data_IF_381152434873
#
_entry.id   IF_381152434873
#
_cell.length_a   1.000
_cell.length_b   1.000
_cell.length_c   1.000
_cell.angle_alpha   90.00
_cell.angle_beta   90.00
_cell.angle_gamma   90.00
#
_symmetry.space_group_name_H-M   'P 1'
#
loop_
_entity.id
_entity.type
_entity.pdbx_description
1 polymer ?
#
# COMPACT_ATOMS: atom_id res chain seq x y z
N UNK A 1 25.35 41.82 13.04
CA UNK A 1 25.24 40.65 13.05
C UNK A 1 25.42 39.65 12.71
N UNK A 2 26.27 38.53 13.22
CA UNK A 2 27.32 37.81 12.82
C UNK A 2 26.53 36.48 12.22
N UNK A 3 27.31 35.94 11.21
CA UNK A 3 26.77 35.11 10.44
C UNK A 3 26.88 33.71 11.01
N UNK A 4 26.05 32.68 11.36
CA UNK A 4 25.91 31.44 11.58
C UNK A 4 27.36 30.61 11.59
N UNK A 5 27.89 30.40 12.53
CA UNK A 5 29.32 29.14 11.70
C UNK A 5 28.34 28.06 11.69
N UNK A 6 29.01 27.84 10.38
CA UNK A 6 28.52 26.43 10.15
C UNK A 6 29.48 25.67 11.25
N UNK A 7 28.64 24.43 11.98
CA UNK A 7 29.87 23.81 12.82
C UNK A 7 29.82 22.50 11.82
N UNK A 8 30.91 22.15 11.36
CA UNK A 8 31.05 21.23 10.11
C UNK A 8 30.88 19.86 11.05
N UNK A 9 29.91 19.57 10.72
CA UNK A 9 29.40 17.94 10.73
C UNK A 9 29.88 17.25 9.38
N UNK A 10 30.95 16.28 10.08
CA UNK A 10 31.74 15.06 8.79
C UNK A 10 30.37 14.30 8.59
N UNK A 11 30.45 13.83 7.62
CA UNK A 11 30.43 12.73 7.37
C UNK A 11 30.87 11.55 7.95
N UNK A 12 31.60 11.22 8.61
CA UNK A 12 31.84 10.41 9.50
C UNK A 12 31.06 10.53 10.62
N UNK A 13 30.44 11.49 11.19
CA UNK A 13 29.04 11.31 12.30
C UNK A 13 27.90 11.04 11.44
N UNK A 14 27.60 10.70 10.20
CA UNK A 14 26.24 10.32 9.39
C UNK A 14 26.02 8.58 9.40
N UNK A 15 27.88 7.97 10.10
CA UNK A 15 28.06 6.74 9.84
C UNK A 15 29.12 6.63 8.32
N UNK A 16 29.58 7.58 8.11
CA UNK A 16 30.79 7.16 7.12
C UNK A 16 31.63 6.50 7.02
N UNK A 17 32.32 5.60 8.16
CA UNK A 17 32.96 4.45 8.36
C UNK A 17 32.07 3.30 8.29
N UNK A 18 30.74 3.30 8.10
CA UNK A 18 29.95 2.50 8.04
C UNK A 18 29.63 2.06 6.74
N UNK A 19 30.57 2.71 5.52
CA UNK A 19 30.76 2.17 4.55
C UNK A 19 32.03 1.11 4.48
N UNK A 20 32.25 0.84 5.40
CA UNK A 20 32.89 -0.25 5.47
C UNK A 20 31.73 -1.58 5.53
N UNK A 21 31.93 -1.85 3.89
CA UNK A 21 31.69 -3.03 3.23
C UNK A 21 31.73 -3.94 3.81
N UNK A 22 30.61 -4.70 4.62
CA UNK A 22 30.12 -6.02 4.60
C UNK A 22 31.41 -6.93 5.78
N UNK A 23 31.32 -6.80 7.04
CA UNK A 23 31.91 -7.36 8.13
C UNK A 23 31.31 -7.09 9.28
N UNK A 24 30.06 -7.31 10.15
CA UNK A 24 30.22 -7.17 11.77
C UNK A 24 29.74 -5.89 12.24
N UNK A 25 28.36 -5.24 11.92
CA UNK A 25 27.75 -5.15 13.18
C UNK A 25 26.01 -5.12 12.58
N UNK A 26 25.30 -5.25 13.06
CA UNK A 26 23.48 -5.65 12.86
C UNK A 26 23.08 -4.74 11.43
N UNK A 27 22.34 -6.05 10.85
CA UNK A 27 21.68 -5.30 9.32
C UNK A 27 20.73 -4.22 9.82
N UNK A 28 21.22 -3.24 9.85
CA UNK A 28 20.25 -2.15 9.19
C UNK A 28 19.81 -2.37 8.12
N UNK A 29 18.19 -2.33 7.83
CA UNK A 29 17.12 -2.70 6.41
C UNK A 29 17.23 -2.59 5.65
N UNK A 30 18.90 -0.68 5.46
CA UNK A 30 19.74 -0.22 4.49
C UNK A 30 20.65 -1.51 3.78
N UNK A 31 21.42 -2.67 4.40
CA UNK A 31 22.41 -3.53 4.05
C UNK A 31 21.54 -4.56 3.29
N UNK A 32 20.45 -4.39 3.03
CA UNK A 32 19.82 -5.33 2.03
C UNK A 32 19.26 -5.01 0.72
N UNK A 33 19.70 -4.33 -0.17
CA UNK A 33 18.89 -4.26 -1.70
C UNK A 33 18.22 -5.32 -2.41
N UNK A 34 17.24 -5.85 -2.31
CA UNK A 34 16.19 -6.71 -3.17
C UNK A 34 16.67 -6.55 -4.79
N UNK A 35 16.75 -7.63 -5.51
CA UNK A 35 16.67 -7.62 -7.16
C UNK A 35 15.84 -6.76 -7.18
N UNK A 36 14.27 -6.67 -6.54
CA UNK A 36 13.35 -6.02 -6.69
C UNK A 36 13.59 -4.17 -6.27
N UNK A 37 14.10 -3.86 -5.35
CA UNK A 37 14.63 -2.76 -5.38
C UNK A 37 15.82 -2.02 -6.00
N UNK A 38 16.28 -3.37 -7.04
CA UNK A 38 17.03 -2.31 -8.41
C UNK A 38 16.52 -2.27 -9.28
N UNK A 39 15.26 -3.20 -9.63
CA UNK A 39 14.32 -3.00 -10.48
C UNK A 39 13.48 -1.86 -10.81
N UNK A 40 12.92 -1.33 -9.24
CA UNK A 40 12.46 -0.09 -9.01
C UNK A 40 12.75 1.35 -8.98
N UNK A 41 14.51 1.12 -8.83
CA UNK A 41 15.11 1.63 -8.97
C UNK A 41 15.03 2.29 -10.37
N UNK A 42 15.62 1.35 -11.38
CA UNK A 42 15.32 1.34 -12.61
C UNK A 42 14.48 2.16 -13.56
N UNK A 43 12.74 1.60 -13.20
CA UNK A 43 11.69 1.95 -13.69
C UNK A 43 11.85 3.39 -12.98
N UNK A 44 11.69 3.56 -11.92
CA UNK A 44 11.64 5.41 -11.37
C UNK A 44 12.69 6.28 -11.34
N UNK A 45 13.67 5.69 -12.70
CA UNK A 45 14.24 6.93 -13.18
C UNK A 45 13.71 7.58 -14.03
N UNK A 46 12.70 6.51 -15.19
CA UNK A 46 12.24 7.28 -16.32
C UNK A 46 11.43 8.56 -15.77
N UNK A 47 10.16 7.84 -14.65
CA UNK A 47 9.63 8.95 -13.78
C UNK A 47 10.45 10.14 -13.53
N UNK A 48 11.39 10.25 -12.95
CA UNK A 48 12.10 11.24 -12.16
C UNK A 48 13.11 11.78 -13.31
N UNK A 49 13.21 11.27 -14.24
CA UNK A 49 12.79 12.33 -15.48
C UNK A 49 12.26 13.45 -15.61
N UNK A 50 11.00 12.97 -15.56
CA UNK A 50 9.64 14.17 -16.40
C UNK A 50 9.15 14.70 -14.97
N UNK A 51 10.07 14.65 -13.85
CA UNK A 51 9.62 15.04 -12.37
C UNK A 51 9.87 16.88 -11.99
N UNK A 52 10.74 16.96 -12.35
CA UNK A 52 11.40 17.94 -12.29
C UNK A 52 10.47 19.38 -12.86
N UNK A 53 9.17 19.13 -13.10
CA UNK A 53 8.36 20.25 -13.10
C UNK A 53 6.77 19.96 -13.25
N UNK A 54 6.71 18.68 -12.75
CA UNK A 54 5.13 18.15 -12.14
C UNK A 54 5.06 18.16 -10.39
N UNK A 55 3.56 18.68 -10.24
CA UNK A 55 3.10 18.78 -8.66
C UNK A 55 2.76 17.42 -8.29
N UNK A 56 3.07 17.66 -6.85
CA UNK A 56 2.79 16.17 -5.99
C UNK A 56 2.00 14.75 -6.27
N UNK A 57 0.81 15.10 -6.79
CA UNK A 57 -0.13 14.42 -7.47
C UNK A 57 0.17 13.92 -8.51
N UNK A 58 0.92 14.37 -9.62
CA UNK A 58 1.27 13.84 -10.62
C UNK A 58 2.98 13.11 -10.35
N UNK A 59 3.38 13.20 -9.30
CA UNK A 59 4.23 12.56 -8.58
C UNK A 59 4.32 11.31 -8.36
N UNK A 60 2.64 11.55 -6.98
CA UNK A 60 1.97 10.23 -6.41
C UNK A 60 1.67 9.00 -7.61
N UNK A 61 1.05 9.70 -8.67
CA UNK A 61 0.32 9.04 -9.50
C UNK A 61 1.47 8.46 -10.21
N UNK A 62 2.14 9.04 -11.01
CA UNK A 62 3.29 8.57 -11.79
C UNK A 62 4.52 7.29 -11.12
N UNK A 63 4.97 7.46 -9.96
CA UNK A 63 5.28 6.42 -8.98
C UNK A 63 4.50 4.87 -8.74
N UNK A 64 3.50 5.25 -8.42
CA UNK A 64 2.01 4.02 -8.15
C UNK A 64 2.09 3.50 -9.71
N UNK A 65 2.66 4.04 -10.88
CA UNK A 65 2.46 3.25 -12.15
C UNK A 65 3.48 2.47 -11.91
N UNK A 66 5.07 2.69 -11.47
CA UNK A 66 5.91 1.76 -10.89
C UNK A 66 5.99 0.60 -10.44
N UNK A 67 5.23 0.71 -9.17
CA UNK A 67 4.62 0.16 -8.10
C UNK A 67 3.38 -0.87 -8.70
N UNK A 68 2.87 -0.64 -9.84
CA UNK A 68 1.98 -1.54 -10.42
C UNK A 68 1.76 -2.07 -11.94
N UNK A 69 3.51 -1.93 -12.32
CA UNK A 69 3.98 -2.35 -14.00
C UNK A 69 4.22 -3.71 -13.22
N UNK A 70 3.58 -4.75 -13.95
CA UNK A 70 3.65 -6.16 -14.12
C UNK A 70 5.46 -6.70 -14.19
N UNK A 71 5.70 -7.46 -12.91
CA UNK A 71 7.06 -7.63 -12.49
C UNK A 71 7.06 -9.19 -13.89
N UNK A 72 7.66 -8.38 -14.40
CA UNK A 72 8.04 -8.94 -16.01
C UNK A 72 7.72 -9.81 -17.37
N UNK A 73 7.49 -10.11 -17.81
CA UNK A 73 7.43 -10.52 -19.36
C UNK A 73 8.77 -10.34 -20.05
N UNK A 74 9.61 -9.36 -20.03
CA UNK A 74 10.93 -8.87 -20.57
C UNK A 74 12.12 -9.12 -20.07
N UNK A 75 12.60 -9.76 -18.60
CA UNK A 75 13.70 -10.28 -18.26
C UNK A 75 14.50 -10.93 -19.34
N UNK A 76 15.65 -10.23 -20.41
CA UNK A 76 16.46 -11.18 -20.46
C UNK A 76 17.55 -11.94 -19.71
N UNK A 77 17.36 -13.07 -20.55
CA UNK A 77 17.49 -14.93 -19.44
C UNK A 77 19.17 -14.78 -18.83
N UNK A 78 19.76 -13.35 -18.48
CA UNK A 78 20.64 -13.67 -17.76
C UNK A 78 20.20 -12.88 -16.47
N UNK A 79 19.13 -11.97 -15.93
CA UNK A 79 18.99 -12.13 -15.08
C UNK A 79 17.76 -12.97 -14.12
N UNK A 80 17.40 -13.98 -14.48
CA UNK A 80 16.55 -14.75 -13.90
C UNK A 80 17.69 -15.85 -12.67
N UNK A 81 18.49 -15.65 -12.48
CA UNK A 81 19.10 -15.75 -11.10
C UNK A 81 19.19 -15.10 -10.26
N UNK A 82 18.63 -13.41 -10.34
CA UNK A 82 18.28 -12.96 -8.97
C UNK A 82 17.08 -12.17 -8.44
N UNK A 83 16.28 -12.80 -9.42
CA UNK A 83 14.28 -12.05 -9.29
C UNK A 83 13.74 -12.87 -7.99
N UNK A 84 14.69 -13.75 -7.27
CA UNK A 84 13.84 -14.20 -5.93
C UNK A 84 13.38 -14.04 -4.37
N UNK A 85 14.16 -12.21 -4.49
CA UNK A 85 13.75 -12.12 -3.02
C UNK A 85 13.07 -11.26 -2.99
N UNK A 86 12.02 -10.85 -3.81
CA UNK A 86 11.20 -9.71 -2.92
C UNK A 86 9.67 -10.59 -2.73
N UNK A 87 9.26 -11.11 -2.22
CA UNK A 87 7.73 -12.09 -1.92
C UNK A 87 6.28 -11.09 -2.43
N UNK A 88 5.64 -11.43 -3.21
CA UNK A 88 5.10 -11.00 -3.98
C UNK A 88 3.96 -9.54 -2.42
N UNK A 89 3.52 -10.09 -1.28
CA UNK A 89 3.75 -9.57 -0.16
C UNK A 89 4.27 -8.25 0.30
N UNK A 90 5.51 -8.08 0.35
CA UNK A 90 6.22 -6.88 0.00
C UNK A 90 5.73 -5.87 -1.03
N UNK A 91 5.05 -6.00 -2.07
CA UNK A 91 4.90 -5.25 -2.99
C UNK A 91 3.29 -4.44 -2.81
N UNK A 92 2.68 -5.68 -2.09
CA UNK A 92 1.48 -5.16 -1.81
C UNK A 92 1.22 -3.97 -0.60
N UNK A 93 2.24 -4.41 0.39
CA UNK A 93 2.07 -3.75 1.73
C UNK A 93 2.86 -1.91 1.21
N UNK A 94 3.86 -2.06 0.06
CA UNK A 94 4.30 -1.00 -0.28
C UNK A 94 3.51 -0.41 -0.87
N UNK A 95 2.11 -0.46 -2.04
CA UNK A 95 0.84 -0.10 -2.23
C UNK A 95 0.18 0.44 -1.45
N UNK A 96 -0.32 -0.31 -0.38
CA UNK A 96 -1.14 0.18 0.38
C UNK A 96 -1.07 1.17 1.29
N UNK A 97 0.53 1.39 2.08
CA UNK A 97 1.07 2.45 2.25
C UNK A 97 1.18 3.69 1.55
N UNK A 98 1.89 3.76 0.31
CA UNK A 98 1.64 4.75 -0.98
C UNK A 98 0.14 5.18 -1.20
N UNK A 99 -0.75 4.53 -1.01
CA UNK A 99 -1.95 4.98 -1.13
C UNK A 99 -2.71 5.55 -0.37
N UNK A 100 -2.20 5.15 0.55
CA UNK A 100 -3.07 5.82 2.22
C UNK A 100 -1.81 7.45 2.16
N UNK A 101 -0.80 7.57 2.07
CA UNK A 101 -0.23 8.61 2.37
C UNK A 101 -0.61 9.41 1.08
N UNK A 102 -0.29 9.11 0.33
CA UNK A 102 -0.71 9.98 -1.64
C UNK A 102 -2.12 10.54 -0.94
N UNK A 103 -3.39 9.62 -0.28
CA UNK A 103 -4.64 10.28 -0.28
C UNK A 103 -4.63 10.93 0.78
N UNK A 104 -3.92 10.48 1.59
CA UNK A 104 -3.94 11.93 3.15
C UNK A 104 -3.17 13.19 2.85
N UNK A 105 -1.79 12.68 2.59
CA UNK A 105 -1.09 14.19 2.18
C UNK A 105 -1.01 14.79 0.89
N UNK A 106 -1.59 14.26 0.37
CA UNK A 106 -1.25 15.03 -1.29
C UNK A 106 -2.21 15.19 -1.76
N UNK A 107 -3.86 14.72 -1.95
CA UNK A 107 -4.93 14.55 -2.30
C UNK A 107 -5.70 14.95 -1.14
N UNK A 108 -5.08 16.79 -1.60
CA UNK A 108 -5.74 17.60 0.36
C UNK A 108 -7.13 17.98 -0.52
N UNK A 109 -7.87 17.49 0.71
CA UNK A 109 -9.75 17.29 0.62
C UNK A 109 -10.11 16.69 1.15
N UNK A 110 -11.76 16.62 1.75
CA UNK A 110 -12.28 15.75 2.98
C UNK A 110 -12.02 14.19 2.04
N UNK A 111 -11.82 13.20 2.95
CA UNK A 111 -11.70 12.12 2.72
C UNK A 111 -13.28 11.50 1.97
N UNK A 112 -12.65 11.21 0.63
CA UNK A 112 -13.59 10.85 -0.18
C UNK A 112 -13.40 9.40 0.14
N UNK A 113 -14.88 8.61 1.14
CA UNK A 113 -15.27 7.50 1.74
C UNK A 113 -15.06 6.55 0.42
N UNK A 114 -15.89 6.90 -0.16
CA UNK A 114 -15.94 6.28 -1.11
C UNK A 114 -14.53 5.41 -2.10
N UNK A 115 -13.98 6.67 -2.51
CA UNK A 115 -12.52 6.63 -2.77
C UNK A 115 -11.90 5.70 -2.17
N UNK A 116 -11.82 6.12 -1.02
CA UNK A 116 -11.04 5.61 0.42
C UNK A 116 -11.40 3.77 0.56
N UNK A 117 -12.41 3.63 0.14
CA UNK A 117 -13.07 2.21 -0.03
C UNK A 117 -12.86 1.09 -0.64
N UNK A 118 -13.19 2.25 -2.29
CA UNK A 118 -12.60 1.84 -3.76
C UNK A 118 -10.87 1.14 -3.57
N UNK A 119 -10.06 2.10 -2.96
CA UNK A 119 -8.73 1.70 -2.83
C UNK A 119 -8.52 1.11 -1.47
N UNK A 120 -8.81 1.18 -0.10
CA UNK A 120 -9.15 0.12 0.65
C UNK A 120 -9.37 -1.39 0.38
N UNK A 121 -10.49 -1.53 -0.44
CA UNK A 121 -11.06 -2.64 -1.12
C UNK A 121 -9.46 -3.04 -2.05
N UNK A 122 -8.94 -2.81 -2.52
CA UNK A 122 -7.99 -3.46 -3.61
C UNK A 122 -6.53 -3.45 -2.85
N UNK A 123 -5.83 -2.18 -2.02
CA UNK A 123 -5.60 -2.80 -0.79
C UNK A 123 -5.09 -3.78 0.12
N UNK A 124 -6.19 -3.67 0.37
CA UNK A 124 -6.34 -4.67 2.02
C UNK A 124 -7.01 -6.15 1.36
N UNK A 125 -8.18 -6.00 1.02
CA UNK A 125 -9.03 -7.39 0.24
C UNK A 125 -8.17 -8.02 -1.18
N UNK A 126 -7.25 -7.72 -1.66
CA UNK A 126 -6.21 -8.35 -2.02
C UNK A 126 -5.02 -9.08 -1.96
N UNK A 127 -4.95 -8.64 -0.79
CA UNK A 127 -3.93 -9.24 0.69
C UNK A 127 -4.75 -10.90 0.84
N UNK A 128 -3.58 -12.01 0.97
CA UNK A 128 -4.06 -13.18 1.75
C UNK A 128 -4.75 -12.83 3.07
N UNK A 129 -4.30 -11.90 3.63
CA UNK A 129 -4.94 -11.62 5.27
C UNK A 129 -6.15 -11.47 5.41
N UNK A 130 -6.73 -10.55 3.71
CA UNK A 130 -8.64 -10.94 3.83
C UNK A 130 -9.25 -12.11 3.85
N UNK A 131 -10.05 -12.28 5.00
CA UNK A 131 -11.22 -13.30 4.69
C UNK A 131 -11.69 -13.14 3.57
N UNK A 132 -12.54 -11.33 3.19
CA UNK A 132 -13.06 -12.15 1.89
C UNK A 132 -12.35 -12.28 0.80
N UNK A 133 -11.16 -11.73 0.80
CA UNK A 133 -9.97 -12.46 -0.76
C UNK A 133 -10.01 -14.19 -0.83
N UNK A 134 -9.65 -14.73 0.62
CA UNK A 134 -9.55 -16.14 0.89
C UNK A 134 -11.06 -16.85 -0.25
N UNK A 135 -12.03 -16.31 0.52
CA UNK A 135 -13.38 -17.26 0.26
C UNK A 135 -13.37 -16.72 -1.65
N UNK A 136 -13.07 -15.37 -2.26
CA UNK A 136 -12.95 -15.48 -3.19
C UNK A 136 -12.00 -16.39 -4.07
N UNK A 137 -10.63 -16.40 -3.77
CA UNK A 137 -9.67 -17.10 -4.38
C UNK A 137 -9.70 -18.67 -3.85
N UNK A 138 -10.37 -19.05 -3.13
CA UNK A 138 -10.18 -20.34 -2.74
C UNK A 138 -11.35 -21.16 -2.75
N UNK A 139 -12.45 -20.43 -1.70
CA UNK A 139 -13.55 -21.70 -1.32
C UNK A 139 -14.65 -21.34 -3.12
N UNK A 140 -15.05 -19.62 -3.26
CA UNK A 140 -15.65 -19.31 -4.33
C UNK A 140 -15.69 -20.60 -5.64
N UNK A 141 -14.09 -20.67 -5.82
CA UNK A 141 -13.99 -22.09 -7.17
C UNK A 141 -14.57 -23.46 -6.84
N UNK A 142 -14.30 -23.98 -5.24
CA UNK A 142 -14.63 -25.02 -4.74
C UNK A 142 -16.46 -25.18 -4.98
N UNK A 143 -16.95 -24.10 -4.44
CA UNK A 143 -18.10 -24.09 -4.50
C UNK A 143 -19.09 -24.33 -6.01
N UNK A 144 -18.74 -23.92 -7.01
CA UNK A 144 -19.03 -24.01 -8.32
C UNK A 144 -19.21 -25.61 -8.73
N UNK A 145 -18.44 -26.77 -8.02
CA UNK A 145 -18.15 -27.82 -8.51
C UNK A 145 -19.49 -28.62 -7.69
N UNK A 146 -20.08 -28.05 -6.46
CA UNK A 146 -20.67 -28.76 -5.12
C UNK A 146 -22.53 -28.63 -5.89
N UNK A 147 -23.35 -29.82 -6.05
CA UNK A 147 -24.71 -29.64 -6.24
C UNK A 147 -25.17 -28.83 -5.83
N UNK A 148 -25.66 -28.69 -3.92
CA UNK A 148 -25.96 -28.08 -3.34
C UNK A 148 -24.77 -27.10 -2.40
N UNK A 149 -24.21 -26.20 -3.39
CA UNK A 149 -23.30 -25.32 -2.27
C UNK A 149 -24.17 -24.69 -1.11
N UNK A 150 -25.02 -24.51 -0.71
CA UNK A 150 -26.15 -23.43 0.38
C UNK A 150 -25.69 -24.78 1.26
N UNK A 151 -25.51 -26.37 1.22
CA UNK A 151 -25.14 -26.86 2.09
C UNK A 151 -24.08 -26.77 3.10
N UNK A 152 -23.15 -26.46 2.46
CA UNK A 152 -21.47 -26.62 2.57
C UNK A 152 -21.07 -25.46 3.42
N UNK A 153 -20.09 -25.61 4.36
CA UNK A 153 -19.65 -24.45 5.69
C UNK A 153 -19.43 -22.98 5.30
N UNK A 154 -18.17 -23.09 3.53
CA UNK A 154 -18.06 -21.91 3.10
C UNK A 154 -19.08 -20.79 2.79
N UNK A 155 -20.08 -21.35 1.66
CA UNK A 155 -21.11 -21.28 1.16
C UNK A 155 -21.71 -19.48 1.87
N UNK A 156 -22.62 -19.60 3.24
CA UNK A 156 -23.05 -18.31 3.80
C UNK A 156 -22.36 -17.53 4.32
N UNK A 157 -21.47 -17.66 5.40
CA UNK A 157 -20.13 -16.93 5.26
C UNK A 157 -19.54 -16.07 4.28
N UNK A 158 -19.11 -16.64 3.06
CA UNK A 158 -18.66 -16.24 1.74
C UNK A 158 -19.26 -15.17 1.53
N UNK A 159 -20.63 -15.61 1.11
CA UNK A 159 -21.85 -14.20 0.97
C UNK A 159 -22.26 -12.88 1.92
N UNK A 160 -22.25 -13.69 2.96
CA UNK A 160 -22.15 -12.41 4.06
C UNK A 160 -20.76 -11.86 3.79
N UNK A 161 -19.60 -12.17 4.08
CA UNK A 161 -18.44 -11.55 4.38
C UNK A 161 -18.07 -10.40 3.42
N UNK A 162 -18.80 -10.97 1.87
CA UNK A 162 -18.33 -10.19 0.41
C UNK A 162 -19.45 -9.02 0.81
N UNK A 163 -20.65 -9.61 1.45
CA UNK A 163 -21.98 -8.07 1.10
C UNK A 163 -21.24 -7.09 2.01
N UNK A 164 -20.83 -7.91 3.35
CA UNK A 164 -19.95 -6.71 4.32
C UNK A 164 -19.25 -6.15 4.01
N UNK A 165 -18.31 -6.58 3.16
CA UNK A 165 -16.89 -5.62 2.46
C UNK A 165 -17.18 -4.59 1.44
N UNK A 166 -18.82 -4.69 0.82
CA UNK A 166 -19.46 -4.05 -0.06
C UNK A 166 -19.23 -4.62 -1.26
N UNK A 167 -18.46 -6.02 -1.16
CA UNK A 167 -18.30 -6.75 -3.02
C UNK A 167 -19.50 -7.46 -3.08
N UNK A 168 -20.86 -6.84 -3.26
CA UNK A 168 -22.40 -7.37 -3.22
C UNK A 168 -22.56 -7.85 -4.37
N UNK A 169 -22.01 -7.49 -5.37
CA UNK A 169 -21.88 -8.07 -7.07
C UNK A 169 -21.65 -9.42 -6.94
N UNK A 170 -20.07 -9.90 -6.02
CA UNK A 170 -19.50 -10.70 -6.00
C UNK A 170 -20.62 -11.62 -4.98
N UNK A 171 -20.71 -11.28 -4.28
CA UNK A 171 -21.90 -11.71 -3.41
C UNK A 171 -23.73 -12.53 -3.58
N UNK A 172 -23.86 -11.65 -4.44
CA UNK A 172 -24.55 -12.04 -5.65
C UNK A 172 -24.52 -13.06 -6.81
N UNK A 173 -23.17 -13.56 -7.35
CA UNK A 173 -22.72 -14.15 -7.99
C UNK A 173 -22.53 -15.65 -7.38
N UNK A 174 -22.57 -15.30 -6.28
CA UNK A 174 -22.43 -16.90 -5.10
C UNK A 174 -23.66 -17.05 -4.37
N UNK A 175 -24.59 -16.34 -4.37
CA UNK A 175 -25.59 -16.46 -4.16
C UNK A 175 -26.29 -17.27 -5.27
N UNK A 176 -26.02 -16.65 -6.33
CA UNK A 176 -26.56 -17.28 -7.63
C UNK A 176 -26.27 -18.91 -8.31
N UNK A 177 -24.87 -19.37 -7.35
CA UNK A 177 -24.48 -20.74 -7.02
C UNK A 177 -25.57 -21.84 -6.33
N UNK A 178 -26.58 -20.89 -5.48
CA UNK A 178 -27.23 -22.07 -4.78
C UNK A 178 -28.34 -22.67 -6.10
N UNK A 179 -28.52 -24.12 -5.35
CA UNK A 179 -29.34 -24.76 -6.02
C UNK A 179 -30.38 -24.60 -6.67
N UNK A 180 -31.47 -24.03 -5.31
CA UNK A 180 -32.55 -23.86 -6.21
C UNK A 180 -32.90 -22.70 -7.49
N UNK A 181 -32.12 -21.68 -8.30
CA UNK A 181 -31.94 -21.64 -9.32
C UNK A 181 -32.22 -22.41 -10.41
N UNK A 182 -32.34 -23.56 -10.02
CA UNK A 182 -31.91 -25.18 -11.48
C UNK A 182 -33.04 -25.47 -11.06
N UNK A 183 -34.01 -25.32 -10.24
CA UNK A 183 -35.17 -25.96 -9.87
C UNK A 183 -36.49 -25.76 -10.72
N UNK A 184 -37.57 -26.41 -11.51
CA UNK A 184 -38.33 -26.41 -12.36
C UNK A 184 -38.93 -25.21 -11.35
N UNK A 185 -39.83 -25.27 -10.04
CA UNK A 185 -40.39 -24.37 -9.06
C UNK A 185 -39.47 -22.98 -8.83
N UNK A 186 -38.22 -22.96 -9.25
CA UNK A 186 -37.43 -21.49 -9.40
C UNK A 186 -37.41 -21.22 -7.70
N UNK A 187 -36.15 -20.17 -7.54
CA UNK A 187 -36.00 -20.14 -5.94
C UNK A 187 -37.33 -19.73 -5.10
N UNK A 188 -37.17 -19.62 -3.66
CA UNK A 188 -38.23 -18.94 -2.76
C UNK A 188 -37.89 -17.41 -3.16
N UNK A 189 -39.22 -16.79 -2.75
CA UNK A 189 -39.91 -15.53 -2.92
C UNK A 189 -38.40 -14.74 -2.16
N UNK A 190 -38.27 -15.30 -1.20
CA UNK A 190 -36.87 -14.48 0.08
C UNK A 190 -35.51 -14.22 -0.77
N UNK A 191 -35.24 -15.59 -1.11
CA UNK A 191 -33.73 -15.71 -1.47
C UNK A 191 -33.67 -14.68 -3.32
N UNK A 192 -34.70 -14.38 -4.00
CA UNK A 192 -34.97 -14.14 -5.13
C UNK A 192 -34.74 -12.15 -4.53
N UNK A 193 -35.54 -12.07 -3.58
CA UNK A 193 -35.75 -10.42 -2.79
C UNK A 193 -34.73 -10.17 -2.54
N UNK A 194 -33.75 -11.17 -1.76
CA UNK A 194 -32.28 -10.67 -1.33
C UNK A 194 -31.07 -10.56 -2.12
N UNK A 195 -31.66 -11.37 -3.39
CA UNK A 195 -30.44 -11.58 -4.64
C UNK A 195 -30.67 -10.25 -5.48
N UNK A 196 -31.81 -9.73 -5.19
CA UNK A 196 -32.22 -8.57 -6.20
C UNK A 196 -31.85 -7.19 -5.11
N UNK A 197 -31.70 -7.35 -3.49
CA UNK A 197 -31.87 -6.16 -2.67
C UNK A 197 -30.08 -6.59 -3.09
N UNK A 198 -28.95 -7.49 -3.51
CA UNK A 198 -27.52 -7.34 -3.09
C UNK A 198 -27.09 -6.63 -4.36
N UNK A 199 -28.02 -7.05 -5.86
CA UNK A 199 -27.42 -6.36 -7.29
C UNK A 199 -28.01 -4.68 -7.26
N UNK A 200 -29.10 -4.65 -6.59
CA UNK A 200 -29.35 -3.12 -6.53
C UNK A 200 -28.68 -2.27 -5.17
N UNK A 201 -27.74 -2.38 -4.77
CA UNK A 201 -26.75 -1.84 -3.64
C UNK A 201 -27.08 -0.44 -4.41
N UNK A 202 -26.65 0.61 -3.57
CA UNK A 202 -27.16 1.95 -4.23
C UNK A 202 -25.65 2.15 -4.07
N UNK A 203 -24.87 2.86 -5.32
CA UNK A 203 -23.41 3.56 -5.35
C UNK A 203 -23.68 4.47 -3.93
N UNK A 204 -22.15 4.94 -3.79
CA UNK A 204 -21.93 5.33 -2.62
C UNK A 204 -22.04 6.87 -2.99
N UNK A 205 -22.21 7.60 -4.40
CA UNK A 205 -22.18 8.64 -4.53
C UNK A 205 -23.84 8.78 -4.74
N UNK A 206 -24.41 7.60 -4.41
CA UNK A 206 -26.32 8.36 -4.35
C UNK A 206 -26.57 8.80 -3.11
N UNK A 207 -27.86 9.67 -3.39
CA UNK A 207 -28.40 10.42 -2.77
C UNK A 207 -28.63 10.01 -1.18
N UNK A 208 -28.63 10.40 -0.56
CA UNK A 208 -28.91 9.36 0.95
C UNK A 208 -29.93 8.76 1.37
N UNK A 209 -31.32 9.33 0.56
CA UNK A 209 -32.66 8.58 0.49
C UNK A 209 -32.88 7.81 -0.26
N UNK A 210 -31.50 6.95 -1.41
CA UNK A 210 -31.21 5.90 -1.86
C UNK A 210 -31.04 4.83 -1.14
N UNK A 211 -29.89 5.09 0.13
CA UNK A 211 -29.24 4.30 1.34
C UNK A 211 -29.89 4.34 2.00
N UNK A 212 -30.73 5.06 2.75
CA UNK A 212 -31.66 4.61 3.66
C UNK A 212 -32.90 3.66 3.33
N UNK A 213 -33.33 3.32 2.05
CA UNK A 213 -34.09 3.07 1.31
C UNK A 213 -33.95 1.52 1.18
N UNK A 214 -32.85 1.23 0.66
CA UNK A 214 -32.55 0.53 0.15
C UNK A 214 -32.25 -0.68 2.04
N UNK A 215 -31.39 0.18 2.80
CA UNK A 215 -31.47 -0.66 4.25
C UNK A 215 -32.86 -0.28 4.70
N UNK A 216 -33.66 0.25 4.75
CA UNK A 216 -34.85 -0.04 5.33
C UNK A 216 -36.07 -1.01 4.46
N UNK A 217 -35.69 -1.30 3.44
CA UNK A 217 -35.85 -2.68 2.59
C UNK A 217 -35.35 -4.24 3.05
N UNK A 218 -34.13 -4.02 3.45
CA UNK A 218 -33.44 -5.44 3.87
C UNK A 218 -34.55 -5.74 5.30
N UNK A 219 -34.61 -4.52 6.44
CA UNK A 219 -35.19 -4.63 7.87
C UNK A 219 -36.74 -5.12 7.41
N UNK A 220 -37.13 -4.42 6.40
CA UNK A 220 -39.04 -4.91 5.96
C UNK A 220 -38.41 -6.40 5.64
N UNK A 221 -37.72 -7.03 4.76
CA UNK A 221 -37.56 -8.43 4.76
C UNK A 221 -37.34 -9.20 5.76
N UNK A 222 -36.55 -8.72 7.07
CA UNK A 222 -36.06 -9.51 8.11
C UNK A 222 -37.49 -9.79 8.51
N UNK A 223 -38.48 -8.76 8.83
CA UNK A 223 -39.65 -8.50 9.43
C UNK A 223 -40.90 -9.37 8.58
N UNK A 224 -40.71 -9.97 7.39
CA UNK A 224 -41.92 -10.32 7.01
C UNK A 224 -41.44 -11.83 7.21
N UNK A 225 -42.40 -12.57 8.11
CA UNK A 225 -42.37 -13.57 9.04
C UNK A 225 -42.64 -14.80 7.27
N UNK A 226 -43.66 -14.49 6.69
CA UNK A 226 -44.28 -15.50 5.56
C UNK A 226 -43.49 -15.42 4.72
N UNK A 227 -42.76 -14.78 4.31
CA UNK A 227 -41.94 -14.68 3.22
C UNK A 227 -40.35 -16.16 3.38
N UNK A 228 -40.56 -16.14 4.89
CA UNK A 228 -39.53 -17.38 5.02
C UNK A 228 -40.14 -18.65 4.98
N UNK A 229 -41.54 -19.22 4.88
CA UNK A 229 -42.13 -20.28 4.70
C UNK A 229 -41.76 -21.05 3.58
N UNK A 230 -41.58 -20.14 2.36
CA UNK A 230 -41.36 -20.78 0.92
C UNK A 230 -40.12 -20.86 0.85
N UNK A 231 -39.07 -21.00 1.56
CA UNK A 231 -37.51 -21.32 2.22
C UNK A 231 -38.04 -23.12 2.15
N UNK A 232 -36.83 -23.47 1.28
CA UNK A 232 -36.95 -25.29 1.01
C UNK A 232 -36.12 -25.92 2.24
N UNK A 233 -34.76 -25.42 2.64
CA UNK A 233 -33.81 -25.48 3.58
C UNK A 233 -33.66 -24.73 5.00
N UNK A 234 -33.46 -25.05 6.43
CA UNK A 234 -33.45 -24.87 7.79
C UNK A 234 -31.95 -24.24 7.09
N UNK A 235 -30.87 -24.14 6.62
CA UNK A 235 -30.08 -23.11 6.33
C UNK A 235 -30.50 -22.00 5.62
N UNK A 236 -31.34 -21.77 4.66
CA UNK A 236 -31.50 -21.00 3.91
C UNK A 236 -32.25 -19.72 4.43
N UNK A 237 -33.04 -19.96 5.69
CA UNK A 237 -33.81 -19.42 6.46
C UNK A 237 -32.51 -18.00 7.42
N UNK A 238 -31.76 -19.41 7.74
CA UNK A 238 -30.46 -18.37 8.57
C UNK A 238 -29.78 -17.77 7.96
N UNK A 239 -29.32 -18.25 7.04
CA UNK A 239 -28.06 -17.62 5.74
C UNK A 239 -29.06 -16.06 5.35
N UNK A 240 -29.68 -16.31 4.63
CA UNK A 240 -30.68 -14.98 4.54
C UNK A 240 -30.95 -13.61 5.60
N UNK A 241 -31.38 -14.41 6.58
CA UNK A 241 -31.45 -13.71 7.89
C UNK A 241 -29.89 -12.98 8.03
N UNK A 242 -28.98 -13.62 8.16
CA UNK A 242 -27.64 -13.16 8.78
C UNK A 242 -27.36 -11.93 7.59
N UNK A 243 -27.77 -12.24 6.12
CA UNK A 243 -27.41 -12.16 5.07
C UNK A 243 -28.01 -10.55 5.34
N UNK A 244 -29.02 -10.28 5.27
CA UNK A 244 -30.68 -9.28 5.43
C UNK A 244 -29.75 -8.46 6.35
N UNK A 245 -29.60 -9.17 7.72
CA UNK A 245 -28.79 -8.21 8.92
C UNK A 245 -27.39 -7.53 8.34
N UNK A 246 -26.60 -8.03 7.75
CA UNK A 246 -25.61 -7.41 6.95
C UNK A 246 -26.20 -6.01 6.50
N UNK A 247 -27.20 -6.33 5.46
CA UNK A 247 -27.07 -5.44 4.71
C UNK A 247 -28.16 -4.35 5.21
N UNK A 248 -28.84 -4.69 6.51
CA UNK A 248 -29.38 -3.25 7.25
C UNK A 248 -28.28 -2.81 8.78
N UNK A 249 -27.42 -3.22 8.09
CA UNK A 249 -26.01 -2.37 8.91
C UNK A 249 -26.00 -3.18 10.79
N UNK A 250 -26.34 -4.04 10.86
CA UNK A 250 -26.16 -4.64 12.06
C UNK A 250 -24.73 -4.94 12.94
N UNK A 251 -25.09 -3.52 13.97
CA UNK A 251 -23.11 -4.15 14.28
C UNK A 251 -22.43 -5.18 14.60
N UNK A 252 -23.23 -5.96 15.51
CA UNK A 252 -23.10 -7.39 16.07
C UNK A 252 -22.33 -8.32 14.96
N UNK A 253 -23.50 -8.24 14.01
CA UNK A 253 -23.01 -9.24 12.44
C UNK A 253 -22.64 -8.92 11.49
N UNK A 254 -22.16 -7.44 11.72
CA UNK A 254 -20.85 -7.18 10.80
C UNK A 254 -19.38 -7.49 11.81
N UNK A 255 -19.30 -7.46 12.82
CA UNK A 255 -18.64 -7.85 13.35
C UNK A 255 -18.21 -9.16 13.51
N UNK A 256 -19.57 -9.91 13.73
CA UNK A 256 -19.08 -11.64 13.60
C UNK A 256 -18.91 -12.38 12.17
N UNK A 257 -19.12 -11.75 11.10
CA UNK A 257 -19.10 -12.42 9.47
C UNK A 257 -17.88 -11.43 9.06
N UNK A 258 -16.82 -10.46 9.88
CA UNK A 258 -15.82 -9.73 9.21
C UNK A 258 -14.68 -10.63 9.51
N UNK A 259 -13.40 -10.84 9.45
CA UNK A 259 -12.23 -11.32 9.96
C UNK A 259 -11.29 -10.51 10.38
N UNK A 260 -10.77 -9.34 10.36
CA UNK A 260 -10.52 -8.62 10.29
C UNK A 260 -10.80 -7.13 10.37
N UNK A 261 -10.03 -5.92 11.64
CA UNK A 261 -10.19 -4.78 11.71
C UNK A 261 -10.76 -4.16 10.52
N UNK A 262 -10.03 -4.48 9.89
CA UNK A 262 -9.91 -3.42 8.22
C UNK A 262 -11.22 -3.94 7.61
N UNK A 263 -11.38 -5.11 7.35
CA UNK A 263 -13.16 -5.37 6.91
C UNK A 263 -13.90 -5.20 7.63
N UNK A 264 -14.24 -4.81 8.93
CA UNK A 264 -14.97 -4.60 10.10
C UNK A 264 -15.41 -2.97 9.60
N UNK A 265 -13.63 -2.05 9.59
CA UNK A 265 -13.79 -1.05 9.69
C UNK A 265 -14.40 0.02 8.15
N UNK A 266 -14.50 -0.99 7.06
CA UNK A 266 -15.00 -0.98 5.55
C UNK A 266 -16.55 -1.36 5.55
N UNK A 267 -16.77 -2.28 6.25
CA UNK A 267 -18.03 -2.88 6.50
C UNK A 267 -18.92 -1.58 7.57
N UNK A 268 -17.99 -1.05 8.50
CA UNK A 268 -18.47 -0.14 9.46
C UNK A 268 -19.41 1.29 8.01
N UNK A 269 -18.13 1.63 7.33
CA UNK A 269 -18.42 2.63 6.56
C UNK A 269 -19.53 2.51 5.62
N UNK A 270 -19.38 1.05 5.04
CA UNK A 270 -20.25 0.95 3.99
C UNK A 270 -21.66 0.89 4.29
N UNK A 271 -21.86 0.11 5.60
CA UNK A 271 -23.49 0.15 6.16
C UNK A 271 -23.51 1.46 7.22
N UNK A 272 -22.66 2.30 7.32
CA UNK A 272 -23.31 3.25 7.84
C UNK A 272 -24.43 4.04 7.36
N UNK A 273 -25.31 4.42 8.56
CA UNK A 273 -26.67 4.88 8.49
C UNK A 273 -26.84 6.16 8.37
N UNK A 274 -25.88 7.20 8.17
CA UNK A 274 -25.86 8.83 8.39
C UNK A 274 -26.63 9.56 7.05
N UNK A 275 -27.69 9.89 7.24
CA UNK A 275 -28.33 10.75 6.04
C UNK A 275 -27.76 11.96 5.90
N UNK A 276 -26.63 12.20 6.32
CA UNK A 276 -26.09 13.45 5.64
C UNK A 276 -25.03 13.01 5.06
N UNK A 277 -24.62 13.93 3.47
CA UNK A 277 -23.33 13.90 3.11
C UNK A 277 -22.00 14.51 3.64
N UNK A 278 -22.15 14.37 4.91
CA UNK A 278 -20.66 14.50 5.64
C UNK A 278 -19.93 13.05 5.84
N UNK A 279 -19.09 13.09 4.94
CA UNK A 279 -17.73 12.02 5.37
C UNK A 279 -17.73 11.53 6.66
N UNK A 280 -17.12 10.97 7.51
CA UNK A 280 -16.88 11.30 8.64
C UNK A 280 -15.16 11.88 8.62
N UNK A 281 -15.25 12.62 9.30
CA UNK A 281 -14.10 13.40 9.73
C UNK A 281 -12.76 12.48 9.67
N UNK A 282 -11.57 13.25 9.29
CA UNK A 282 -10.26 12.02 9.82
C UNK A 282 -10.55 11.60 11.17
N UNK A 283 -10.93 12.77 12.20
CA UNK A 283 -11.52 12.26 13.57
C UNK A 283 -12.41 10.85 13.89
N UNK A 284 -13.32 11.63 13.23
CA UNK A 284 -14.60 10.08 13.79
C UNK A 284 -13.62 8.69 12.35
N UNK A 285 -12.73 8.86 11.37
CA UNK A 285 -12.39 7.78 10.56
C UNK A 285 -11.28 6.86 11.95
N UNK A 286 -10.41 8.00 12.27
CA UNK A 286 -9.72 7.30 13.31
C UNK A 286 -10.58 6.94 14.73
N UNK A 287 -11.52 7.56 15.24
CA UNK A 287 -12.25 7.18 16.01
C UNK A 287 -12.86 5.35 15.89
N UNK A 288 -13.69 5.33 14.47
CA UNK A 288 -14.21 3.81 13.87
C UNK A 288 -13.04 2.78 14.15
N UNK A 289 -11.77 3.20 13.55
CA UNK A 289 -10.63 2.37 13.35
C UNK A 289 -10.53 1.82 14.94
N UNK A 290 -10.13 2.85 15.69
CA UNK A 290 -9.80 2.76 17.31
C UNK A 290 -10.92 1.47 17.85
N UNK A 291 -12.06 1.66 17.37
CA UNK A 291 -13.18 0.63 17.60
C UNK A 291 -13.03 -0.61 17.08
N UNK A 292 -13.21 -0.60 16.03
CA UNK A 292 -12.73 -1.81 14.96
C UNK A 292 -11.33 -2.27 15.37
N UNK A 293 -10.22 -1.88 15.85
CA UNK A 293 -9.17 -2.14 16.47
C UNK A 293 -9.35 -3.23 17.83
N UNK A 294 -10.06 -2.57 18.18
CA UNK A 294 -10.84 -3.32 20.11
C UNK A 294 -11.32 -4.22 20.02
N UNK A 295 -12.03 -4.33 19.07
CA UNK A 295 -12.93 -5.34 19.05
C UNK A 295 -11.81 -6.71 18.13
N UNK A 296 -10.97 -6.19 17.28
CA UNK A 296 -10.39 -7.03 16.43
C UNK A 296 -8.98 -7.06 15.91
N UNK A 297 -8.27 -7.08 16.97
CA UNK A 297 -6.78 -6.84 17.48
C UNK A 297 -6.30 -7.60 16.34
N UNK A 298 -4.94 -6.86 15.73
CA UNK A 298 -4.55 -7.18 14.83
C UNK A 298 -3.41 -8.09 15.60
N UNK A 299 -3.47 -9.65 14.74
CA UNK A 299 -2.44 -10.46 15.57
C UNK A 299 -1.00 -9.75 15.54
N UNK A 300 -0.07 -10.82 16.42
CA UNK A 300 0.73 -10.01 16.94
C UNK A 300 1.91 -10.38 15.63
N UNK A 301 1.26 -11.72 14.57
CA UNK A 301 2.15 -12.49 13.20
C UNK A 301 1.63 -11.21 11.83
N UNK A 302 0.74 -10.20 12.02
CA UNK A 302 0.06 -9.67 11.29
C UNK A 302 0.78 -8.29 10.94
N UNK A 303 1.94 -7.99 10.82
CA UNK A 303 2.81 -6.76 10.54
C UNK A 303 2.31 -5.82 9.72
N UNK A 304 1.54 -6.24 8.72
CA UNK A 304 0.76 -5.67 7.66
C UNK A 304 -0.23 -4.71 8.34
N UNK A 305 -1.22 -5.51 9.41
CA UNK A 305 -2.19 -4.82 9.47
C UNK A 305 -1.96 -3.99 10.46
N UNK A 306 -1.06 -4.17 11.53
CA UNK A 306 -0.55 -3.19 12.35
C UNK A 306 -0.07 -2.06 11.70
N UNK A 307 1.26 -1.88 10.50
CA UNK A 307 1.42 -0.98 9.96
C UNK A 307 0.16 -0.10 9.86
N UNK A 308 -0.98 -0.94 8.84
CA UNK A 308 -1.90 -0.28 8.08
C UNK A 308 -2.45 0.77 9.36
N UNK A 309 -2.96 0.09 10.34
CA UNK A 309 -3.13 0.72 11.43
C UNK A 309 -2.75 2.29 12.45
N UNK A 310 -1.13 1.96 12.03
CA UNK A 310 0.06 2.95 12.76
C UNK A 310 -0.38 3.96 11.79
N UNK A 311 0.00 4.08 10.03
CA UNK A 311 -0.04 4.69 8.94
C UNK A 311 -1.48 5.62 9.21
N UNK A 312 -2.62 4.71 9.16
CA UNK A 312 -4.40 5.11 9.50
C UNK A 312 -4.41 6.30 10.60
N UNK A 313 -3.51 5.88 11.67
CA UNK A 313 -3.94 6.98 12.80
C UNK A 313 -2.71 7.94 12.54
N UNK A 314 -1.61 8.31 11.96
CA UNK A 314 -0.63 9.29 11.86
C UNK A 314 -1.54 10.35 10.54
N UNK A 315 -2.17 9.40 9.59
CA UNK A 315 -2.50 9.88 8.42
C UNK A 315 -3.97 10.93 9.05
N UNK A 316 -4.91 10.75 10.08
CA UNK A 316 -5.66 10.85 10.44
C UNK A 316 -5.43 12.07 11.01
N UNK A 317 -4.37 12.23 11.85
CA UNK A 317 -3.67 13.14 13.26
C UNK A 317 -3.18 14.38 12.04
N UNK A 318 -2.50 13.85 11.05
CA UNK A 318 -1.62 14.67 10.00
C UNK A 318 -0.25 15.32 10.27
N UNK A 319 -0.04 13.74 11.17
CA UNK A 319 1.60 13.53 11.77
C UNK A 319 2.48 12.72 10.76
N UNK A 320 2.59 13.83 9.69
CA UNK A 320 4.18 13.18 8.87
C UNK A 320 5.43 12.35 9.75
N UNK A 321 5.50 13.15 10.39
CA UNK A 321 6.94 12.26 11.53
C UNK A 321 6.23 11.12 11.95
N UNK A 322 5.48 11.07 12.51
CA UNK A 322 5.20 9.41 12.47
C UNK A 322 4.61 8.72 11.89
N UNK A 323 3.89 9.23 10.80
CA UNK A 323 3.76 8.21 9.19
C UNK A 323 5.35 7.90 8.31
N UNK A 324 6.21 8.84 8.71
CA UNK A 324 7.69 8.45 8.35
C UNK A 324 8.40 7.45 8.76
N UNK A 325 7.90 7.51 10.52
CA UNK A 325 8.42 6.36 11.46
C UNK A 325 8.06 4.90 11.42
N UNK A 326 6.54 5.03 11.12
CA UNK A 326 6.08 3.89 11.16
C UNK A 326 6.48 3.28 9.90
N UNK A 327 6.78 3.92 8.89
CA UNK A 327 7.10 3.31 7.23
C UNK A 327 8.40 2.40 7.51
N UNK A 328 9.29 3.34 8.73
CA UNK A 328 10.80 3.02 8.61
C UNK A 328 11.11 2.08 9.43
N UNK A 329 10.13 1.50 10.45
CA UNK A 329 10.26 0.17 11.12
C UNK A 329 9.93 -0.88 10.33
N UNK A 330 9.22 -1.03 9.14
CA UNK A 330 8.55 -1.98 8.40
C UNK A 330 9.52 -2.08 7.61
N UNK A 331 10.25 -3.16 7.34
CA UNK A 331 11.26 -4.12 6.68
C UNK A 331 10.32 -4.39 5.25
N UNK A 332 9.20 -4.81 5.36
CA UNK A 332 8.76 -5.01 3.82
C UNK A 332 8.48 -3.95 3.06
N UNK A 333 8.67 -2.67 3.02
CA UNK A 333 8.35 -1.39 2.69
C UNK A 333 9.97 -0.84 1.97
N UNK A 334 11.02 -1.48 2.82
CA UNK A 334 12.26 -1.36 2.26
C UNK A 334 12.98 0.34 2.12
N UNK A 335 14.36 0.55 1.55
CA UNK A 335 15.18 1.74 1.12
C UNK A 335 14.11 2.26 0.20
N UNK A 336 14.18 1.76 -0.91
CA UNK A 336 13.50 2.43 -2.02
C UNK A 336 12.17 3.49 -1.87
N UNK A 337 10.86 2.51 -0.81
CA UNK A 337 9.91 3.39 -0.77
C UNK A 337 10.27 4.54 0.09
N UNK A 338 11.21 4.67 1.25
CA UNK A 338 11.35 5.35 2.16
C UNK A 338 11.95 6.77 1.42
N UNK A 339 12.92 6.50 0.52
CA UNK A 339 13.35 7.57 -0.50
C UNK A 339 12.61 8.56 -1.51
N UNK A 340 11.44 7.35 -1.41
CA UNK A 340 10.17 8.54 -2.48
C UNK A 340 9.02 8.95 -1.69
N UNK A 341 8.84 8.15 -0.47
CA UNK A 341 7.54 8.85 0.80
C UNK A 341 7.22 9.58 1.02
N UNK A 342 8.85 10.34 1.41
CA UNK A 342 8.95 12.09 2.02
C UNK A 342 8.43 12.72 0.47
N UNK A 343 8.22 12.89 -0.64
CA UNK A 343 8.38 13.20 -1.76
C UNK A 343 6.63 13.71 -1.56
N UNK A 344 5.89 13.05 -0.92
CA UNK A 344 4.45 13.18 -0.76
C UNK A 344 3.91 13.93 0.78
N UNK A 345 4.87 14.12 1.40
CA UNK A 345 4.92 14.79 2.82
C UNK A 345 4.78 16.10 2.87
N UNK A 346 3.93 16.82 3.33
CA UNK A 346 4.14 18.14 3.41
C UNK A 346 5.31 18.76 3.94
N UNK A 347 5.99 19.54 3.12
CA UNK A 347 7.81 19.85 3.62
C UNK A 347 7.35 20.71 5.06
N UNK A 348 7.80 20.52 5.98
CA UNK A 348 7.67 20.72 7.27
C UNK A 348 8.51 20.42 8.58
N UNK A 349 9.49 21.19 8.78
CA UNK A 349 10.75 21.02 9.71
C UNK A 349 11.43 19.35 9.68
N UNK A 350 11.67 19.14 7.83
CA UNK A 350 12.76 17.76 7.65
C UNK A 350 13.69 17.97 8.26
N UNK A 351 14.20 19.44 8.63
CA UNK A 351 15.69 19.51 9.19
C UNK A 351 15.96 18.78 10.41
N UNK A 352 17.28 17.33 9.89
CA UNK A 352 17.97 17.13 10.96
C UNK A 352 18.91 17.45 11.51
N UNK A 353 18.97 18.46 12.88
CA UNK A 353 20.26 19.52 13.12
C UNK A 353 20.98 18.38 13.52
N UNK A 354 21.05 17.31 14.04
CA UNK A 354 22.23 16.60 14.45
C UNK A 354 22.79 16.02 13.35
N UNK A 355 22.23 15.92 12.20
CA UNK A 355 22.60 15.46 10.86
C UNK A 355 23.08 16.37 9.90
N UNK A 356 22.39 17.66 10.05
CA UNK A 356 22.95 18.38 9.14
C UNK A 356 22.26 18.63 7.83
N UNK A 357 21.33 17.66 7.27
CA UNK A 357 20.37 17.59 6.42
C UNK A 357 19.38 17.47 7.22
N UNK A 358 18.51 17.47 5.34
CA UNK A 358 16.80 17.44 5.69
C UNK A 358 16.66 15.86 5.92
N UNK A 359 15.24 15.39 6.22
CA UNK A 359 14.68 13.93 6.14
C UNK A 359 15.08 13.67 4.71
N UNK A 360 14.35 14.07 4.17
CA UNK A 360 14.33 13.86 2.15
C UNK A 360 15.84 13.49 1.58
N UNK A 361 16.76 14.31 2.10
CA UNK A 361 18.34 14.11 1.38
C UNK A 361 18.85 13.18 2.23
N UNK A 362 18.54 12.97 3.26
CA UNK A 362 18.64 11.63 4.69
C UNK A 362 18.56 9.96 3.88
N UNK A 363 17.19 9.79 3.45
CA UNK A 363 16.56 8.69 3.20
C UNK A 363 16.81 8.61 1.39
N UNK A 364 16.88 9.81 0.48
CA UNK A 364 17.41 9.58 -0.76
C UNK A 364 19.31 9.30 -0.55
N UNK A 365 20.00 9.57 0.27
CA UNK A 365 21.55 9.59 0.36
C UNK A 365 21.54 8.17 0.70
N UNK A 366 20.94 7.75 2.00
CA UNK A 366 20.85 6.11 2.27
C UNK A 366 20.87 5.40 1.13
N UNK A 367 19.58 4.94 0.51
CA UNK A 367 19.36 4.84 -0.87
C UNK A 367 20.25 4.42 -1.56
N UNK A 368 20.88 6.02 -2.00
CA UNK A 368 21.88 6.03 -3.36
C UNK A 368 22.89 5.35 -2.81
N UNK A 369 23.79 5.40 -1.19
CA UNK A 369 24.78 4.74 -0.92
C UNK A 369 24.53 3.04 -0.89
N UNK A 370 23.04 2.38 -0.68
CA UNK A 370 23.26 0.94 -1.10
C UNK A 370 23.00 0.58 -2.10
N UNK A 371 22.65 1.68 -3.43
CA UNK A 371 22.40 1.17 -4.99
C UNK A 371 24.17 1.41 -5.95
N UNK A 372 24.91 2.21 -5.08
CA UNK A 372 26.60 2.30 -5.55
C UNK A 372 27.27 0.95 -5.86
N UNK A 373 27.29 0.16 -4.94
CA UNK A 373 28.14 -1.06 -4.91
C UNK A 373 27.86 -1.89 -5.92
N UNK A 374 26.27 -1.77 -7.02
CA UNK A 374 26.60 -2.60 -7.91
C UNK A 374 26.31 -1.70 -9.29
N UNK A 375 26.92 -1.99 -9.83
CA UNK A 375 27.54 -1.57 -11.42
C UNK A 375 25.96 -0.83 -12.00
N UNK A 376 24.90 -1.96 -12.57
CA UNK A 376 23.71 -1.95 -12.98
C UNK A 376 23.10 -0.70 -12.29
N UNK A 377 23.11 -0.51 -11.01
CA UNK A 377 22.25 0.52 -10.57
C UNK A 377 22.98 2.38 -10.26
N UNK A 378 24.29 1.79 -10.66
CA UNK A 378 25.53 3.08 -10.60
C UNK A 378 24.89 4.21 -11.20
N UNK A 379 24.60 3.94 -12.02
CA UNK A 379 23.92 5.38 -12.84
C UNK A 379 22.81 6.16 -12.39
N UNK A 380 22.03 5.16 -11.78
CA UNK A 380 20.77 5.65 -10.78
C UNK A 380 21.24 5.93 -9.57
N UNK A 381 21.85 5.64 -8.96
CA UNK A 381 22.69 6.08 -7.76
C UNK A 381 23.14 7.57 -7.55
N UNK A 382 24.01 7.83 -8.73
CA UNK A 382 24.32 9.20 -9.02
C UNK A 382 23.72 10.47 -9.19
N UNK A 383 22.52 9.76 -9.85
CA UNK A 383 21.29 10.76 -10.08
C UNK A 383 20.63 10.84 -8.39
N UNK A 384 20.46 10.30 -7.64
CA UNK A 384 20.13 10.27 -6.11
C UNK A 384 21.01 11.63 -5.76
N UNK A 385 21.75 11.10 -5.68
CA UNK A 385 23.28 11.84 -5.16
C UNK A 385 23.04 13.48 -5.46
N UNK A 386 23.03 13.73 -6.84
CA UNK A 386 22.73 14.70 -7.78
C UNK A 386 21.92 15.79 -7.13
N UNK A 387 20.54 15.25 -6.56
CA UNK A 387 19.67 15.34 -6.12
C UNK A 387 19.65 16.19 -4.83
N UNK A 388 20.58 15.51 -3.68
CA UNK A 388 20.73 15.76 -2.17
C UNK A 388 22.04 17.18 -2.14
N UNK A 389 21.77 18.21 -1.62
CA UNK A 389 22.07 19.21 -1.52
C UNK A 389 23.08 19.47 -0.58
N UNK A 390 23.33 18.65 0.23
CA UNK A 390 24.32 19.33 1.34
C UNK A 390 25.31 18.36 1.48
N UNK A 391 24.93 16.73 1.44
CA UNK A 391 26.05 15.67 1.14
C UNK A 391 26.12 14.74 0.20
N UNK A 392 25.36 15.16 -0.86
CA UNK A 392 25.74 14.40 -2.24
C UNK A 392 27.03 14.53 -2.82
N UNK A 393 27.30 16.11 -3.11
CA UNK A 393 28.80 16.25 -3.09
C UNK A 393 29.91 15.36 -2.74
N UNK A 394 29.88 15.57 -1.08
CA UNK A 394 30.65 14.76 -0.64
C UNK A 394 30.91 13.14 -0.66
N UNK A 395 30.02 12.76 -1.06
CA UNK A 395 29.49 11.29 -1.34
C UNK A 395 30.23 11.08 -2.35
N UNK A 396 29.65 11.98 -3.29
CA UNK A 396 30.38 11.74 -5.02
C UNK A 396 31.91 11.42 -5.20
N UNK A 397 32.42 12.77 -4.53
CA UNK A 397 33.98 12.65 -4.31
C UNK A 397 34.22 11.38 -3.35
N UNK A 398 34.16 10.64 -2.17
CA UNK A 398 34.23 9.77 -1.80
C UNK A 398 34.41 8.74 -3.02
N UNK A 399 33.34 8.26 -3.75
CA UNK A 399 32.79 7.57 -4.70
C UNK A 399 33.91 7.42 -5.65
N UNK A 400 34.07 8.59 -6.30
CA UNK A 400 34.99 9.03 -7.43
C UNK A 400 36.49 8.56 -7.33
N UNK A 401 36.77 8.87 -6.09
CA UNK A 401 37.89 8.40 -4.82
C UNK A 401 38.58 6.94 -5.01
N UNK A 402 37.18 5.83 -4.70
CA UNK A 402 37.88 4.88 -4.39
C UNK A 402 37.74 4.31 -5.62
N UNK A 403 36.60 4.65 -6.91
CA UNK A 403 37.19 4.26 -8.46
C UNK A 403 38.33 4.37 -8.82
N UNK A 404 39.05 5.60 -8.57
CA UNK A 404 40.54 5.70 -9.16
C UNK A 404 41.54 4.98 -8.38
N UNK A 405 40.96 4.34 -7.07
CA UNK A 405 42.14 3.15 -6.34
C UNK A 405 42.59 2.40 -6.77
N UNK A 406 41.04 1.74 -7.22
CA UNK A 406 41.18 0.16 -7.41
C UNK A 406 41.50 0.13 -8.62
N UNK A 407 41.92 0.85 -9.38
CA UNK A 407 41.94 0.14 -11.09
C UNK A 407 43.41 -1.03 -10.93
N UNK A 408 42.66 -2.33 -10.96
CA UNK A 408 43.45 -3.26 -11.88
C UNK A 408 42.75 -3.24 -13.05
N UNK A 409 43.54 -3.67 -14.22
CA UNK A 409 43.55 -3.62 -15.60
C UNK A 409 42.03 -3.74 -16.82
N UNK A 410 41.45 -3.79 -15.64
CA UNK A 410 39.84 -4.29 -16.22
C UNK A 410 38.77 -3.43 -15.72
N UNK A 411 38.79 -2.82 -14.48
CA UNK A 411 37.96 -1.82 -13.97
C UNK A 411 37.77 -0.49 -14.98
N UNK A 412 38.66 0.31 -15.40
CA UNK A 412 38.83 1.44 -16.18
C UNK A 412 37.58 2.18 -16.67
N UNK A 413 37.09 0.65 -18.13
CA UNK A 413 35.86 0.98 -18.54
C UNK A 413 34.55 1.81 -18.07
N UNK A 414 34.25 1.48 -16.69
CA UNK A 414 33.03 1.58 -16.24
C UNK A 414 33.27 2.95 -15.38
N UNK A 415 34.28 3.62 -15.85
CA UNK A 415 34.74 4.82 -14.78
C UNK A 415 34.20 6.00 -15.65
N UNK A 416 34.76 6.00 -17.24
CA UNK A 416 34.00 6.93 -17.82
C UNK A 416 32.92 7.67 -17.74
N UNK A 417 31.99 6.69 -18.02
CA UNK A 417 30.56 7.08 -18.08
C UNK A 417 29.98 7.47 -16.65
N UNK A 418 30.65 7.62 -15.36
CA UNK A 418 29.88 7.66 -14.33
C UNK A 418 30.89 9.33 -14.42
N UNK A 419 31.70 9.87 -14.31
CA UNK A 419 32.58 10.80 -14.53
C UNK A 419 31.71 12.23 -15.18
N UNK A 420 31.51 11.00 -16.66
CA UNK A 420 30.37 12.13 -18.16
C UNK A 420 29.32 12.40 -16.58
N UNK A 421 28.61 11.54 -16.31
CA UNK A 421 27.22 11.88 -15.89
C UNK A 421 27.12 12.49 -14.52
N UNK A 422 28.43 13.15 -14.04
CA UNK A 422 28.69 13.84 -12.43
C UNK A 422 28.91 15.08 -12.79
N UNK A 423 29.87 15.19 -14.14
CA UNK A 423 30.23 16.21 -15.28
C UNK A 423 28.99 17.00 -15.40
N UNK A 424 27.82 16.20 -16.22
CA UNK A 424 26.34 16.37 -16.90
C UNK A 424 25.59 16.75 -15.85
N UNK A 425 25.62 16.61 -14.78
CA UNK A 425 24.63 16.90 -13.72
C UNK A 425 25.24 18.43 -12.82
N UNK A 426 26.39 18.84 -13.18
CA UNK A 426 26.89 20.30 -12.92
C UNK A 426 28.08 19.83 -11.76
N UNK A 427 28.46 18.63 -11.59
CA UNK A 427 29.17 17.96 -10.16
C UNK A 427 30.69 18.30 -10.65
N UNK A 428 31.02 19.46 -11.03
CA UNK A 428 32.46 20.08 -11.59
C UNK A 428 34.12 19.70 -10.98
N UNK A 429 33.56 19.49 -9.37
CA UNK A 429 35.37 19.12 -8.28
C UNK A 429 35.01 17.63 -8.46
N UNK A 430 34.02 17.01 -8.46
CA UNK A 430 34.11 15.59 -8.69
C UNK A 430 34.54 15.21 -10.18
N UNK A 431 34.29 15.26 -11.05
CA UNK A 431 34.71 14.73 -12.36
C UNK A 431 36.13 15.59 -12.87
N UNK A 432 36.37 16.89 -12.34
CA UNK A 432 38.15 17.08 -12.57
C UNK A 432 38.77 16.37 -11.62
N UNK A 433 38.56 15.58 -10.23
CA UNK A 433 39.33 15.15 -9.89
C UNK A 433 39.22 13.40 -10.37
N UNK A 434 38.53 12.98 -10.59
CA UNK A 434 38.58 11.64 -11.51
C UNK A 434 39.47 11.67 -12.79
N UNK A 435 39.09 13.05 -13.54
CA UNK A 435 39.96 12.90 -14.83
C UNK A 435 41.15 13.18 -14.59
N UNK A 436 41.93 13.86 -13.72
CA UNK A 436 43.21 14.31 -13.01
C UNK A 436 43.84 12.79 -12.48
N UNK A 437 43.36 11.60 -12.26
CA UNK A 437 43.44 10.56 -12.02
C UNK A 437 44.11 9.17 -13.09
N UNK A 438 42.73 9.29 -14.10
CA UNK A 438 42.63 9.02 -15.54
C UNK A 438 43.53 9.36 -16.79
N UNK A 439 44.31 10.21 -16.66
CA UNK A 439 45.53 10.58 -17.06
C UNK A 439 47.06 10.40 -16.31
#
# INVERSE_FOLDING_TARGET
MAAPTRTSVSWHALGGDSLQVAGNDEPTVWSRLTSHDRSLATDSLTVLRSLASQGPVTFASSMLSVLRAPLLDDVPSHVESLALDASSVDIEVRRMAWDMLRMFFVEQGEVNLTEWHARACGAFLDSDASTAARYLARDVPSLRSHAQPELTSPFWPAIATLAAVGLTQSAADVLGLHSSWRHADGPSDALEAVALLLRQRPRDDALPNAKAQWTNEARRLLDATDVWATCRHSSDVGGLQILLLVLAGDDATLSSVTGTWVELLIARIVHARSPARSLPSRLQLRQLAESCVAEKPPSEEDSTLALAYELLVCCCDNDAPGAVRACSHDESLGPWFLAHALEMLPSGSDHLPNLGCDQREYYRLQYACALLPHIATRPVALRYLAMCPTYGPCVLDAVVERLGSNGGDGEHLDVLPTILLAENLGLKRASAAATSRLM
#
